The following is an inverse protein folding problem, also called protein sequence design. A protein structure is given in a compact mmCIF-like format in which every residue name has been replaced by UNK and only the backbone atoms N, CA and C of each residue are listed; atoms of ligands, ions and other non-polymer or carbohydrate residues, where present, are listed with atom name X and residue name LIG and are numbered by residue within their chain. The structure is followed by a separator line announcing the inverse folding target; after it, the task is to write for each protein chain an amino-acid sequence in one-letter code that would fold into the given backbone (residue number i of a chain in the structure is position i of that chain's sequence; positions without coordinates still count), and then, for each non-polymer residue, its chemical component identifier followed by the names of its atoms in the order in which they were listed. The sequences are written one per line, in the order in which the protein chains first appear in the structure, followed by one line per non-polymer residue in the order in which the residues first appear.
data_IF_423627845109
#
_entry.id   IF_423627845109
#
_cell.length_a   1.000
_cell.length_b   1.000
_cell.length_c   1.000
_cell.angle_alpha   90.00
_cell.angle_beta   90.00
_cell.angle_gamma   90.00
#
_symmetry.space_group_name_H-M   'P 1'
#
loop_
_entity.id
_entity.type
_entity.pdbx_description
1 polymer ?
#
# COMPACT_ATOMS: atom_id res chain seq x y z
N UNK A 1 2.51 -23.01 66.05
CA UNK A 1 1.41 -22.86 65.58
C UNK A 1 2.26 -21.93 64.43
N UNK A 2 1.93 -22.61 63.35
CA UNK A 2 2.80 -22.08 61.57
C UNK A 2 2.13 -20.95 61.35
N UNK A 3 2.83 -20.24 61.16
CA UNK A 3 2.84 -18.72 60.18
C UNK A 3 2.34 -19.44 58.95
N UNK A 4 1.27 -18.39 58.19
CA UNK A 4 1.40 -18.94 56.64
C UNK A 4 1.84 -17.48 55.95
N UNK A 5 3.04 -17.93 55.23
CA UNK A 5 3.75 -16.88 54.14
C UNK A 5 2.50 -17.24 52.79
N UNK A 6 2.33 -15.68 52.91
CA UNK A 6 1.25 -15.23 51.55
C UNK A 6 2.35 -15.13 50.51
N UNK A 7 1.99 -15.93 49.53
CA UNK A 7 2.27 -16.23 48.01
C UNK A 7 2.31 -14.52 47.43
N UNK A 8 2.47 -13.61 47.17
CA UNK A 8 2.29 -12.38 46.29
C UNK A 8 2.59 -12.83 44.85
N UNK A 9 1.53 -12.70 43.90
CA UNK A 9 1.21 -13.46 42.99
C UNK A 9 2.17 -12.10 42.08
N UNK A 10 3.35 -11.73 41.42
CA UNK A 10 3.67 -10.82 40.69
C UNK A 10 2.79 -10.85 39.35
N UNK A 11 1.63 -9.89 39.62
CA UNK A 11 1.13 -8.96 38.20
C UNK A 11 2.46 -9.00 37.27
N UNK A 12 2.80 -9.48 36.22
CA UNK A 12 3.09 -8.91 34.96
C UNK A 12 2.08 -7.71 33.84
N UNK A 13 2.28 -6.48 34.39
CA UNK A 13 1.67 -6.06 33.84
C UNK A 13 2.48 -5.40 32.47
N UNK A 14 1.73 -6.61 31.31
CA UNK A 14 1.91 -6.52 29.65
C UNK A 14 1.36 -4.60 29.32
N UNK A 15 2.60 -4.13 29.01
CA UNK A 15 2.22 -3.15 28.58
C UNK A 15 1.37 -2.78 27.29
N UNK A 16 0.23 -2.20 27.25
CA UNK A 16 -0.49 -2.24 26.14
C UNK A 16 0.05 -1.81 24.52
N UNK A 17 -0.30 -2.62 23.33
CA UNK A 17 0.64 -2.42 22.65
C UNK A 17 -0.31 -1.30 21.55
N UNK A 18 1.13 -0.61 21.51
CA UNK A 18 0.78 0.82 20.57
C UNK A 18 0.17 0.42 19.57
N UNK A 19 -1.17 1.03 19.17
CA UNK A 19 -1.97 1.01 17.64
C UNK A 19 -2.51 2.29 17.17
N UNK A 20 -2.37 2.27 16.26
CA UNK A 20 -2.60 3.74 15.25
C UNK A 20 -3.72 3.60 14.76
N UNK A 21 -4.90 4.40 14.26
CA UNK A 21 -6.09 4.73 13.51
C UNK A 21 -5.66 5.07 12.37
N UNK A 22 -5.26 5.92 12.37
CA UNK A 22 -4.82 7.46 11.08
C UNK A 22 -3.81 8.66 11.77
N UNK A 23 -3.43 9.01 11.11
CA UNK A 23 -2.96 10.28 11.28
C UNK A 23 -3.42 11.38 10.66
N UNK A 24 -3.61 12.93 11.59
CA UNK A 24 -4.35 14.33 10.93
C UNK A 24 -3.46 14.81 9.56
N UNK A 25 -4.59 15.11 8.98
CA UNK A 25 -3.32 15.87 7.88
C UNK A 25 -3.09 16.84 7.74
N UNK A 26 -1.87 16.86 7.46
CA UNK A 26 -1.06 18.16 7.96
C UNK A 26 -1.59 19.66 6.75
N UNK A 27 -1.70 20.88 7.41
CA UNK A 27 -2.28 22.14 6.93
C UNK A 27 -1.80 22.38 5.66
N UNK A 28 -0.99 21.75 5.48
CA UNK A 28 -0.48 22.36 4.20
C UNK A 28 -0.92 21.30 3.02
N UNK A 29 -2.00 20.42 3.44
CA UNK A 29 -1.97 19.39 2.46
C UNK A 29 -4.03 19.98 1.74
N UNK A 30 -4.58 19.54 1.22
CA UNK A 30 -6.21 19.49 1.08
C UNK A 30 -6.38 18.40 0.91
N UNK A 31 -7.55 18.13 1.28
CA UNK A 31 -8.13 16.26 1.24
C UNK A 31 -9.15 16.61 -0.53
N UNK A 32 -8.44 15.85 -0.56
CA UNK A 32 -9.03 15.22 -2.21
C UNK A 32 -11.07 15.30 -1.93
N UNK A 33 -11.82 15.00 -1.06
CA UNK A 33 -12.87 14.70 -0.83
C UNK A 33 -13.54 15.63 -0.04
N UNK A 34 -12.66 16.89 0.47
CA UNK A 34 -13.49 18.08 0.79
C UNK A 34 -14.03 18.87 -0.41
N UNK A 35 -14.98 20.15 0.54
CA UNK A 35 -15.10 21.18 -0.63
C UNK A 35 -14.27 21.70 -1.70
N UNK A 36 -13.23 22.06 -1.10
CA UNK A 36 -11.98 22.87 -1.63
C UNK A 36 -11.71 21.59 -2.85
N UNK A 37 -11.07 20.66 -2.15
CA UNK A 37 -10.16 19.22 -3.27
C UNK A 37 -11.37 19.16 -4.17
N UNK A 38 -12.48 18.97 -4.26
CA UNK A 38 -13.57 18.66 -5.46
C UNK A 38 -13.45 20.03 -6.05
N UNK A 39 -13.47 21.17 -5.74
CA UNK A 39 -12.88 22.45 -6.90
C UNK A 39 -11.80 22.17 -7.71
N UNK A 40 -10.36 22.01 -6.99
CA UNK A 40 -9.15 21.64 -7.64
C UNK A 40 -9.39 20.31 -8.49
N UNK A 41 -10.32 19.74 -8.10
CA UNK A 41 -10.35 18.68 -9.46
C UNK A 41 -11.00 18.50 -10.04
N UNK A 42 -12.10 19.03 -9.87
CA UNK A 42 -13.12 19.68 -11.55
C UNK A 42 -12.58 20.94 -12.43
N UNK A 43 -11.56 21.47 -11.47
CA UNK A 43 -10.56 22.70 -12.65
C UNK A 43 -9.60 21.68 -13.62
N UNK A 44 -9.01 20.68 -12.49
CA UNK A 44 -7.97 19.91 -13.46
C UNK A 44 -8.43 18.87 -14.43
N UNK A 45 -9.73 18.36 -14.20
CA UNK A 45 -10.69 17.89 -14.95
C UNK A 45 -11.18 18.04 -16.21
N UNK A 46 -11.56 19.79 -16.30
CA UNK A 46 -12.05 20.83 -17.34
C UNK A 46 -10.95 21.42 -18.29
N UNK A 47 -9.57 21.34 -17.34
CA UNK A 47 -8.53 21.77 -18.10
C UNK A 47 -7.52 20.32 -18.78
N UNK A 48 -8.47 18.96 -18.92
CA UNK A 48 -8.07 18.12 -19.52
C UNK A 48 -6.66 17.75 -18.70
N UNK A 49 -6.07 18.00 -18.18
CA UNK A 49 -5.13 17.87 -16.86
C UNK A 49 -4.83 16.04 -15.87
N UNK A 50 -6.10 15.62 -16.48
CA UNK A 50 -6.33 14.36 -15.03
C UNK A 50 -6.31 12.84 -16.49
N UNK A 51 -5.72 12.85 -17.48
CA UNK A 51 -5.80 11.86 -18.14
C UNK A 51 -5.66 10.62 -18.24
N UNK A 52 -4.68 10.28 -16.72
CA UNK A 52 -4.08 9.06 -16.33
C UNK A 52 -5.33 8.70 -15.32
N UNK A 53 -6.05 9.61 -14.54
CA UNK A 53 -6.83 9.41 -13.38
C UNK A 53 -7.37 8.59 -13.61
N UNK A 54 -8.26 8.49 -14.30
CA UNK A 54 -9.75 7.28 -14.54
C UNK A 54 -9.00 5.76 -14.47
N UNK A 55 -8.04 5.93 -15.35
CA UNK A 55 -7.69 4.45 -15.78
C UNK A 55 -6.63 3.78 -14.53
N UNK A 56 -5.88 4.98 -13.71
CA UNK A 56 -5.49 4.46 -12.60
C UNK A 56 -6.25 4.19 -11.16
N UNK A 57 -7.76 5.05 -11.65
CA UNK A 57 -8.43 4.92 -10.31
C UNK A 57 -9.16 3.78 -10.67
N UNK A 58 -9.67 3.19 -11.78
CA UNK A 58 -10.09 1.94 -11.88
C UNK A 58 -9.44 0.68 -11.43
N UNK A 59 -8.07 1.06 -10.86
CA UNK A 59 -7.09 0.16 -10.43
C UNK A 59 -6.74 0.08 -8.97
N UNK A 60 -7.34 1.21 -8.36
CA UNK A 60 -6.73 1.70 -7.16
C UNK A 60 -6.60 0.60 -5.90
N UNK A 61 -5.79 0.11 -5.30
CA UNK A 61 -5.31 -0.68 -4.70
C UNK A 61 -5.18 0.02 -3.35
N UNK A 62 -5.53 -1.00 -1.88
CA UNK A 62 -4.55 -0.37 -0.64
C UNK A 62 -3.41 -1.47 -0.71
N UNK A 63 -2.32 -1.07 -0.18
CA UNK A 63 -1.39 -1.95 -0.14
C UNK A 63 -1.43 -3.01 0.74
N UNK A 64 -1.20 -4.63 0.92
CA UNK A 64 -1.64 -5.20 1.83
C UNK A 64 -0.79 -6.02 2.88
N UNK A 65 0.53 -4.93 2.57
CA UNK A 65 1.82 -4.88 3.68
C UNK A 65 1.87 -3.08 4.03
N UNK A 66 2.61 -2.71 5.19
CA UNK A 66 2.74 -1.54 5.15
C UNK A 66 3.82 -1.11 4.82
N UNK A 67 4.85 -2.26 4.08
CA UNK A 67 5.89 -1.54 3.14
C UNK A 67 5.84 -1.69 1.83
N UNK A 68 4.36 -2.40 1.65
CA UNK A 68 4.42 -2.61 0.05
C UNK A 68 3.98 -1.06 -0.74
N UNK A 69 3.99 -0.23 -0.14
CA UNK A 69 3.53 1.52 -1.42
C UNK A 69 4.08 1.41 -2.50
N UNK A 70 5.67 1.32 -3.29
CA UNK A 70 5.94 0.59 -4.09
C UNK A 70 5.35 -0.19 -4.99
N UNK A 71 5.35 -1.93 -4.46
CA UNK A 71 4.84 -2.96 -5.38
C UNK A 71 3.62 -2.76 -5.76
N UNK A 72 2.26 -2.02 -4.58
CA UNK A 72 1.06 -1.85 -5.20
C UNK A 72 0.53 -0.38 -5.89
N UNK A 73 1.87 0.39 -5.68
CA UNK A 73 1.67 1.29 -6.81
C UNK A 73 1.98 0.98 -8.59
N UNK A 74 2.93 0.24 -8.32
CA UNK A 74 3.41 -0.22 -9.92
C UNK A 74 2.38 -1.42 -10.08
N UNK A 75 1.92 -2.79 -9.21
CA UNK A 75 0.37 -3.41 -9.38
C UNK A 75 -0.86 -2.25 -10.36
N UNK A 76 -1.30 -1.11 -9.69
CA UNK A 76 -2.09 -0.22 -10.39
C UNK A 76 -1.65 0.43 -11.68
N UNK A 77 -0.48 0.84 -11.77
CA UNK A 77 0.04 1.21 -13.09
C UNK A 77 -0.13 0.59 -14.24
N UNK A 78 0.68 -0.91 -13.98
CA UNK A 78 0.59 -2.33 -14.72
C UNK A 78 -0.57 -2.84 -15.03
N UNK A 79 -2.15 -2.87 -14.64
CA UNK A 79 -3.29 -3.00 -14.73
C UNK A 79 -4.19 -1.58 -15.46
N UNK A 80 -3.61 -0.74 -15.04
CA UNK A 80 -4.08 0.55 -15.50
C UNK A 80 -3.71 0.54 -17.17
N UNK A 81 -2.71 -0.01 -17.60
CA UNK A 81 -1.98 -0.39 -18.39
C UNK A 81 -2.37 -1.03 -19.38
N UNK A 82 -3.40 -1.89 -18.79
CA UNK A 82 -3.82 -3.16 -19.24
C UNK A 82 -2.38 -4.25 -19.47
N UNK A 83 -1.62 -4.07 -19.00
CA UNK A 83 -0.54 -5.58 -19.31
C UNK A 83 -1.18 -6.43 -19.09
N UNK A 84 -0.55 -7.85 -19.59
CA UNK A 84 -0.85 -9.00 -19.58
C UNK A 84 0.33 -9.44 -18.51
N UNK A 85 -0.18 -10.33 -17.21
CA UNK A 85 1.15 -10.55 -16.68
C UNK A 85 1.02 -12.17 -16.96
N UNK A 86 0.95 -13.11 -18.36
CA UNK A 86 0.81 -13.99 -18.83
C UNK A 86 1.07 -14.95 -17.57
N UNK A 87 0.31 -15.20 -16.19
CA UNK A 87 0.09 -15.86 -15.88
C UNK A 87 -1.27 -15.65 -14.67
N UNK A 88 -1.74 -16.95 -14.18
CA UNK A 88 -3.00 -16.67 -13.83
C UNK A 88 -2.98 -16.04 -12.62
N UNK A 89 -3.93 -15.47 -11.93
CA UNK A 89 -3.89 -14.73 -10.70
C UNK A 89 -5.31 -16.05 -9.74
N UNK A 90 -6.30 -15.98 -10.09
CA UNK A 90 -7.24 -16.34 -9.81
C UNK A 90 -8.11 -17.23 -10.33
N UNK A 91 -8.07 -18.24 -10.67
CA UNK A 91 -9.13 -18.94 -11.58
C UNK A 91 -8.58 -19.28 -12.60
N UNK A 92 -9.47 -18.83 -13.64
CA UNK A 92 -8.68 -18.17 -15.00
C UNK A 92 -8.96 -17.01 -15.61
N UNK A 93 -8.80 -16.59 -14.38
CA UNK A 93 -8.21 -15.15 -14.39
C UNK A 93 -6.99 -14.59 -14.12
N UNK A 94 -6.78 -13.59 -15.50
CA UNK A 94 -4.81 -12.92 -15.53
C UNK A 94 -5.13 -11.28 -14.90
N UNK A 95 -4.34 -11.08 -13.53
CA UNK A 95 -4.70 -9.61 -13.24
C UNK A 95 -3.38 -9.10 -12.52
N UNK A 96 -2.63 -8.56 -12.49
CA UNK A 96 -1.61 -8.36 -11.52
C UNK A 96 -2.11 -7.69 -9.75
N UNK A 97 -0.95 -8.75 -9.50
CA UNK A 97 -0.93 -8.44 -7.98
C UNK A 97 0.23 -8.34 -7.07
N UNK A 98 0.13 -7.59 -5.97
CA UNK A 98 2.02 -7.55 -5.63
C UNK A 98 3.07 -8.99 -5.47
N UNK A 99 2.69 -10.02 -5.14
CA UNK A 99 2.70 -11.31 -5.52
C UNK A 99 3.59 -11.76 -6.55
N UNK A 100 3.70 -11.14 -7.59
CA UNK A 100 4.27 -11.10 -9.21
C UNK A 100 5.33 -10.18 -9.35
N UNK A 101 5.50 -9.25 -8.61
CA UNK A 101 6.25 -8.74 -8.67
C UNK A 101 7.59 -9.07 -7.69
N UNK A 102 8.12 -10.25 -8.25
CA UNK A 102 9.63 -10.57 -7.68
C UNK A 102 10.99 -11.03 -8.13
N UNK A 103 10.67 -10.40 -9.01
CA UNK A 103 12.50 -10.40 -10.56
C UNK A 103 13.30 -9.79 -9.97
N UNK A 104 13.29 -8.65 -9.31
CA UNK A 104 14.61 -7.89 -8.72
C UNK A 104 14.77 -7.73 -6.99
N UNK A 105 13.66 -8.45 -6.47
CA UNK A 105 13.98 -8.33 -4.87
C UNK A 105 13.29 -9.88 -4.15
N UNK A 106 13.23 -10.03 -3.14
CA UNK A 106 12.82 -10.85 -1.97
C UNK A 106 11.48 -10.18 -1.33
N UNK A 107 10.22 -10.72 -1.84
CA UNK A 107 8.90 -10.07 -1.16
C UNK A 107 9.26 -10.03 0.49
N UNK A 108 9.61 -11.45 1.11
CA UNK A 108 9.59 -11.32 2.59
C UNK A 108 10.39 -10.13 2.91
N UNK A 109 11.94 -9.54 2.53
CA UNK A 109 12.73 -8.75 2.52
C UNK A 109 11.78 -7.08 2.62
N UNK A 110 10.78 -7.21 1.40
CA UNK A 110 10.50 -6.12 0.92
C UNK A 110 9.52 -5.66 2.02
N UNK A 111 8.81 -6.51 2.70
CA UNK A 111 7.70 -6.01 3.86
C UNK A 111 8.46 -5.77 5.05
N UNK A 112 9.64 -5.84 5.09
CA UNK A 112 10.47 -5.48 6.60
C UNK A 112 11.01 -3.70 5.82
N UNK A 113 11.23 -3.40 4.86
CA UNK A 113 12.47 -2.37 4.31
C UNK A 113 11.96 -1.81 3.06
N UNK A 114 10.60 -2.14 2.39
CA UNK A 114 9.76 -1.57 1.17
C UNK A 114 11.24 -1.72 0.01
N UNK A 115 10.86 -0.76 -0.63
CA UNK A 115 11.64 -0.33 -1.63
C UNK A 115 12.28 0.41 -2.23
N UNK A 116 13.50 0.76 -2.94
CA UNK A 116 14.07 2.10 -3.56
C UNK A 116 13.28 2.19 -5.13
N UNK A 117 13.61 3.55 -5.45
CA UNK A 117 13.14 4.08 -6.50
C UNK A 117 13.87 3.27 -7.56
N UNK A 118 15.40 2.67 -7.96
CA UNK A 118 15.98 1.69 -8.37
C UNK A 118 15.43 0.82 -8.69
N UNK A 119 14.94 0.11 -7.54
CA UNK A 119 14.51 -1.13 -7.57
C UNK A 119 12.63 -1.30 -8.19
N UNK A 120 12.17 -0.27 -7.86
CA UNK A 120 11.18 0.07 -8.45
C UNK A 120 10.86 0.04 -10.24
N UNK A 121 12.16 0.87 -10.59
CA UNK A 121 12.14 0.63 -12.17
C UNK A 121 12.70 -0.76 -12.57
N UNK A 122 13.82 -1.23 -11.82
CA UNK A 122 13.90 -2.35 -12.13
C UNK A 122 12.56 -3.57 -12.28
N UNK A 123 11.95 -3.59 -11.03
CA UNK A 123 10.58 -4.59 -11.15
C UNK A 123 9.81 -3.63 -12.58
N UNK A 124 9.61 -2.50 -12.87
CA UNK A 124 8.59 -2.21 -14.12
C UNK A 124 9.42 -2.77 -14.98
N UNK A 125 10.65 -2.58 -15.45
CA UNK A 125 11.39 -3.19 -16.82
C UNK A 125 11.43 -4.60 -16.75
N UNK A 126 11.31 -5.58 -15.63
CA UNK A 126 11.04 -6.73 -15.65
C UNK A 126 9.71 -7.53 -16.03
N UNK A 127 8.64 -6.44 -16.12
CA UNK A 127 6.96 -6.33 -16.41
C UNK A 127 6.57 -6.35 -17.73
N UNK A 128 7.51 -5.72 -18.26
CA UNK A 128 7.61 -5.56 -19.17
C UNK A 128 7.02 -3.67 -19.95
N UNK A 129 7.51 -2.69 -18.44
CA UNK A 129 8.01 -1.36 -19.04
C UNK A 129 8.71 -0.62 -19.59
#
# INVERSE_FOLDING_TARGET
VTGVTGTKTSKTSSRPKRTFYRRPMPDTCVALSSPEGRKIFTSAHNSQGLKSFFPLMEQFSTQTEPAYCGPTTLVVILNALAVDPRRTWKGPWRWYEESFLNCCVDLEEVKKTGITMGTFACLAKCQGL
#
